data_IF_731726097741
#
_entry.id   IF_731726097741
#
_cell.length_a   1.000
_cell.length_b   1.000
_cell.length_c   1.000
_cell.angle_alpha   90.00
_cell.angle_beta   90.00
_cell.angle_gamma   90.00
#
_symmetry.space_group_name_H-M   'P 1'
#
loop_
_entity.id
_entity.type
_entity.pdbx_description
1 polymer ?
#
# COMPACT_ATOMS: atom_id res chain seq x y z
N UNK A 1 0.62 -33.62 12.94
CA UNK A 1 1.58 -33.92 11.56
C UNK A 1 1.98 -33.31 9.90
N UNK A 2 2.76 -32.78 10.01
CA UNK A 2 2.70 -31.21 8.81
C UNK A 2 2.77 -32.43 7.70
N UNK A 3 1.99 -32.04 6.70
CA UNK A 3 1.78 -33.18 5.64
C UNK A 3 3.23 -32.69 4.48
N UNK A 4 3.98 -33.73 4.07
CA UNK A 4 5.10 -32.95 2.95
C UNK A 4 4.79 -33.13 1.63
N UNK A 5 5.24 -32.11 1.43
CA UNK A 5 4.76 -31.83 -0.21
C UNK A 5 5.93 -31.95 -1.03
N UNK A 6 5.63 -32.81 -2.08
CA UNK A 6 6.46 -33.13 -3.08
C UNK A 6 6.23 -33.43 -4.54
N UNK A 7 7.70 -32.24 -5.12
CA UNK A 7 7.51 -32.29 -6.53
C UNK A 7 7.09 -33.48 -7.65
N UNK A 8 7.88 -34.68 -6.81
CA UNK A 8 7.67 -35.94 -8.13
C UNK A 8 6.65 -36.22 -7.86
N UNK A 9 5.29 -35.79 -7.20
CA UNK A 9 4.09 -35.49 -7.08
C UNK A 9 3.28 -34.93 -8.03
N UNK A 10 3.73 -33.85 -8.79
CA UNK A 10 3.21 -32.98 -9.43
C UNK A 10 3.81 -33.26 -11.01
N UNK A 11 2.12 -33.63 -11.58
CA UNK A 11 2.21 -33.70 -13.20
C UNK A 11 2.70 -32.20 -13.90
N UNK A 12 2.52 -31.37 -13.72
CA UNK A 12 2.21 -30.11 -13.78
C UNK A 12 2.59 -28.90 -12.71
N UNK A 13 3.47 -28.04 -13.21
CA UNK A 13 3.88 -26.72 -12.43
C UNK A 13 3.21 -25.85 -13.45
N UNK A 14 2.36 -24.66 -12.53
CA UNK A 14 2.17 -23.30 -12.89
C UNK A 14 2.81 -22.31 -12.28
N UNK A 15 3.62 -21.60 -13.16
CA UNK A 15 4.23 -20.56 -12.37
C UNK A 15 3.21 -18.92 -12.83
N UNK A 16 3.16 -18.15 -12.67
CA UNK A 16 3.05 -16.63 -12.20
C UNK A 16 3.95 -15.93 -13.11
N UNK A 17 3.54 -15.09 -14.16
CA UNK A 17 4.44 -14.18 -14.91
C UNK A 17 5.23 -13.42 -14.16
N UNK A 18 4.61 -12.54 -14.21
CA UNK A 18 5.18 -10.98 -13.19
C UNK A 18 5.99 -11.55 -11.87
N UNK A 19 6.77 -10.70 -11.84
CA UNK A 19 7.87 -10.94 -10.37
C UNK A 19 7.92 -12.84 -10.23
N UNK A 20 7.42 -13.76 -11.12
CA UNK A 20 7.82 -14.82 -10.89
C UNK A 20 9.03 -15.39 -11.89
N UNK A 21 8.01 -15.51 -12.91
CA UNK A 21 9.54 -15.83 -14.20
C UNK A 21 9.69 -14.03 -14.83
N UNK A 22 9.51 -13.44 -15.09
CA UNK A 22 9.35 -11.86 -15.46
C UNK A 22 10.46 -11.54 -14.50
N UNK A 23 11.23 -10.82 -13.94
CA UNK A 23 12.09 -9.92 -12.96
C UNK A 23 12.03 -9.04 -13.49
N UNK A 24 11.52 -7.75 -12.74
CA UNK A 24 11.73 -6.27 -12.77
C UNK A 24 12.49 -5.79 -12.61
N UNK A 25 12.91 -4.75 -12.53
CA UNK A 25 13.95 -3.60 -11.98
C UNK A 25 13.61 -2.68 -11.11
N UNK A 26 13.40 -2.80 -9.80
CA UNK A 26 12.55 -2.45 -8.69
C UNK A 26 12.27 -1.19 -8.75
N UNK A 27 13.74 -0.41 -8.49
CA UNK A 27 14.44 0.68 -8.51
C UNK A 27 13.97 1.30 -9.71
N UNK A 28 13.52 1.04 -10.94
CA UNK A 28 13.51 1.90 -11.84
C UNK A 28 11.74 1.49 -12.36
N UNK A 29 11.17 0.09 -12.00
CA UNK A 29 9.21 0.35 -12.27
C UNK A 29 8.88 1.04 -11.14
N UNK A 30 9.32 1.22 -9.76
CA UNK A 30 8.60 1.65 -8.63
C UNK A 30 8.20 3.56 -9.00
N UNK A 31 9.34 4.35 -9.51
CA UNK A 31 9.09 5.42 -10.01
C UNK A 31 8.08 5.89 -11.03
N UNK A 32 7.81 4.52 -12.28
CA UNK A 32 6.74 4.68 -13.24
C UNK A 32 5.55 4.15 -13.00
N UNK A 33 5.51 3.16 -11.45
CA UNK A 33 4.46 2.93 -11.07
C UNK A 33 3.41 4.63 -10.61
N UNK A 34 4.60 4.73 -9.31
CA UNK A 34 4.19 6.09 -8.68
C UNK A 34 3.52 6.98 -9.58
N UNK A 35 4.38 7.14 -10.74
CA UNK A 35 3.97 8.65 -11.56
C UNK A 35 3.38 8.68 -12.35
N UNK A 36 2.94 7.38 -12.31
CA UNK A 36 1.54 7.14 -13.32
C UNK A 36 -0.11 7.02 -12.65
N UNK A 37 0.27 6.44 -10.92
CA UNK A 37 -0.67 6.95 -10.22
C UNK A 37 -1.03 8.41 -10.17
N UNK A 38 0.45 9.05 -9.48
CA UNK A 38 0.54 10.76 -9.05
C UNK A 38 -0.20 11.42 -10.45
N UNK A 39 -0.16 11.40 -11.38
CA UNK A 39 -0.59 12.07 -12.64
C UNK A 39 -1.71 12.13 -12.87
N UNK A 40 -2.34 10.46 -12.62
CA UNK A 40 -3.88 10.77 -12.71
C UNK A 40 -4.23 11.50 -11.27
N UNK A 41 -4.10 11.25 -10.05
CA UNK A 41 -4.11 12.02 -9.05
C UNK A 41 -4.71 13.71 -8.92
N UNK A 42 -3.13 14.36 -9.55
CA UNK A 42 -3.36 15.33 -9.73
C UNK A 42 -3.96 16.32 -10.94
N UNK A 43 -4.22 15.22 -12.13
CA UNK A 43 -5.01 15.85 -13.29
C UNK A 43 -6.47 15.65 -13.04
N UNK A 44 -6.69 14.40 -13.40
CA UNK A 44 -8.13 13.85 -13.37
C UNK A 44 -8.92 14.26 -11.87
N UNK A 45 -7.80 14.11 -10.61
CA UNK A 45 -8.94 14.55 -9.24
C UNK A 45 -8.43 15.71 -8.58
N UNK A 46 -7.58 16.28 -9.14
CA UNK A 46 -7.30 17.50 -8.63
C UNK A 46 -6.11 17.93 -7.06
N UNK A 47 -5.93 16.95 -7.14
CA UNK A 47 -4.86 16.68 -6.00
C UNK A 47 -3.90 17.70 -6.14
N UNK A 48 -2.72 17.64 -4.96
CA UNK A 48 -1.43 18.62 -4.62
C UNK A 48 -0.10 18.00 -5.93
N UNK A 49 0.00 19.10 -6.77
CA UNK A 49 0.88 19.12 -7.25
C UNK A 49 2.31 19.00 -6.95
N UNK A 50 2.69 18.68 -5.07
CA UNK A 50 3.69 18.14 -4.22
C UNK A 50 3.63 17.00 -4.61
N UNK A 51 2.69 16.29 -4.97
CA UNK A 51 2.65 14.97 -5.15
C UNK A 51 3.47 14.23 -6.28
N UNK A 52 3.69 15.09 -7.20
CA UNK A 52 4.91 14.63 -8.19
C UNK A 52 6.27 14.97 -8.02
N UNK A 53 6.68 15.19 -6.95
CA UNK A 53 8.07 15.52 -6.36
C UNK A 53 8.13 14.27 -5.51
N UNK A 54 9.38 13.79 -6.11
CA UNK A 54 9.81 12.47 -5.06
C UNK A 54 11.32 12.57 -4.82
N UNK A 55 11.81 12.58 -3.92
CA UNK A 55 13.44 12.26 -3.97
C UNK A 55 13.58 10.72 -4.02
N UNK A 56 15.08 10.62 -3.76
CA UNK A 56 15.06 9.02 -3.68
C UNK A 56 15.41 8.47 -2.11
N UNK A 57 15.20 9.53 -1.02
CA UNK A 57 14.93 9.34 0.32
C UNK A 57 13.32 8.55 0.94
N UNK A 58 12.18 8.98 0.11
CA UNK A 58 11.33 9.27 0.04
C UNK A 58 10.98 7.49 0.02
N UNK A 59 11.24 6.56 -0.83
CA UNK A 59 11.23 5.48 -1.41
C UNK A 59 11.46 4.35 -0.25
N UNK A 60 12.31 4.89 0.91
CA UNK A 60 12.37 4.27 2.07
C UNK A 60 11.00 3.83 2.70
N UNK A 61 10.59 4.57 2.69
CA UNK A 61 8.66 4.57 3.55
C UNK A 61 8.38 3.07 3.06
N UNK A 62 8.39 2.95 1.66
CA UNK A 62 7.85 1.75 0.87
C UNK A 62 8.55 0.38 1.28
N UNK A 63 7.53 -0.12 2.34
CA UNK A 63 8.02 -1.71 2.94
C UNK A 63 6.81 -3.39 2.41
N UNK A 64 7.45 -4.08 1.82
CA UNK A 64 6.44 -4.75 1.54
C UNK A 64 5.33 -5.23 2.82
N UNK A 65 4.54 -5.91 2.97
CA UNK A 65 3.80 -5.94 4.33
C UNK A 65 3.37 -5.02 5.03
N UNK A 66 3.16 -3.97 4.17
CA UNK A 66 2.35 -2.44 4.89
C UNK A 66 0.48 -2.97 4.85
N UNK A 67 0.30 -2.18 6.05
CA UNK A 67 -1.00 -2.20 6.29
C UNK A 67 -1.29 -0.67 6.19
N UNK A 68 -2.42 -0.01 5.25
CA UNK A 68 -3.20 0.93 5.37
C UNK A 68 -4.64 0.97 6.20
N UNK A 69 -4.77 1.83 7.40
CA UNK A 69 -5.75 1.61 7.70
C UNK A 69 -6.49 3.28 7.16
N UNK A 70 -7.84 2.48 6.28
CA UNK A 70 -8.43 3.78 5.64
C UNK A 70 -9.36 4.50 6.47
N UNK A 71 -9.96 4.11 7.73
CA UNK A 71 -10.28 5.10 8.75
C UNK A 71 -9.20 6.25 9.34
N UNK A 72 -8.18 5.98 9.51
CA UNK A 72 -7.56 6.95 10.34
C UNK A 72 -6.37 7.13 9.35
N UNK A 73 -5.98 6.61 8.31
CA UNK A 73 -4.67 7.75 7.32
C UNK A 73 -3.57 6.58 7.99
N UNK A 74 -3.31 5.61 8.08
CA UNK A 74 -2.55 4.95 9.20
C UNK A 74 -2.03 3.87 8.24
N UNK A 75 -0.57 4.10 8.30
CA UNK A 75 0.21 3.18 8.04
C UNK A 75 0.91 2.13 8.97
N UNK A 76 1.16 0.62 9.14
CA UNK A 76 1.24 0.01 9.67
C UNK A 76 1.88 -1.43 9.67
N UNK A 77 3.14 -1.60 10.30
CA UNK A 77 3.56 -2.99 10.14
C UNK A 77 3.59 -3.44 11.43
N UNK A 78 2.82 -4.79 10.89
CA UNK A 78 2.55 -6.15 12.34
C UNK A 78 3.56 -6.87 12.06
N UNK A 79 3.37 -8.03 13.27
CA UNK A 79 4.17 -8.87 13.72
C UNK A 79 3.31 -10.13 12.70
N UNK A 80 3.75 -11.29 13.33
CA UNK A 80 2.97 -12.52 12.60
C UNK A 80 1.78 -12.50 13.99
N UNK A 81 1.70 -12.08 14.91
CA UNK A 81 1.10 -12.43 15.78
C UNK A 81 -0.04 -11.10 16.18
N UNK A 82 0.29 -10.43 14.39
CA UNK A 82 -0.92 -9.17 15.00
C UNK A 82 -0.60 -8.40 16.01
N UNK A 83 0.58 -8.16 16.70
CA UNK A 83 0.81 -6.91 17.38
C UNK A 83 1.79 -5.80 16.36
N UNK A 84 1.04 -4.19 16.43
CA UNK A 84 1.96 -3.46 15.62
C UNK A 84 3.07 -3.22 16.19
N UNK A 85 4.21 -3.40 15.32
CA UNK A 85 5.83 -2.91 15.44
C UNK A 85 6.05 -1.55 14.99
N UNK A 86 5.72 -1.07 14.13
CA UNK A 86 5.89 0.06 13.80
C UNK A 86 4.84 0.63 12.94
N UNK A 87 3.71 2.15 13.57
CA UNK A 87 3.08 2.92 12.92
C UNK A 87 3.72 4.24 11.98
N UNK A 88 2.59 4.62 11.07
CA UNK A 88 2.72 6.06 10.55
C UNK A 88 1.48 7.10 10.62
N UNK A 89 1.26 8.00 10.36
CA UNK A 89 0.43 9.13 10.39
C UNK A 89 0.54 9.58 8.77
N UNK A 90 0.31 9.00 7.69
CA UNK A 90 0.89 9.40 6.23
C UNK A 90 2.52 8.91 6.42
N UNK A 91 3.02 10.01 5.83
CA UNK A 91 4.85 9.92 6.08
C UNK A 91 5.24 9.90 7.07
N UNK A 92 4.30 10.74 8.03
CA UNK A 92 4.91 10.77 10.07
C UNK A 92 5.17 9.71 10.58
N UNK A 93 6.09 8.89 10.98
CA UNK A 93 6.44 7.84 11.88
C UNK A 93 5.74 8.61 13.26
N UNK A 94 5.39 7.24 13.77
CA UNK A 94 4.73 7.75 15.40
C UNK A 94 5.95 7.42 16.24
N UNK A 95 5.92 8.66 17.22
CA UNK A 95 6.80 8.46 18.25
C UNK A 95 6.51 7.20 18.82
N UNK A 96 7.60 6.36 20.03
CA UNK A 96 7.09 4.89 20.26
C UNK A 96 6.34 5.68 21.47
N UNK A 97 6.02 6.63 22.07
CA UNK A 97 5.19 7.08 23.34
C UNK A 97 3.31 7.15 22.71
N UNK A 98 3.77 7.81 21.70
CA UNK A 98 2.61 7.38 20.54
C UNK A 98 1.97 5.95 20.35
N UNK A 99 2.76 5.19 20.26
CA UNK A 99 2.56 4.17 19.46
C UNK A 99 2.24 2.96 20.38
N UNK A 100 2.60 3.10 21.77
CA UNK A 100 2.33 2.46 22.81
C UNK A 100 1.00 2.82 23.35
N UNK A 101 0.73 4.45 23.12
CA UNK A 101 -0.56 4.96 23.19
C UNK A 101 -1.78 4.17 23.01
N UNK A 102 -1.45 3.82 21.64
CA UNK A 102 -2.89 4.07 20.59
C UNK A 102 -2.22 1.96 20.49
N UNK A 103 -0.98 1.71 20.80
CA UNK A 103 -1.44 0.17 20.12
C UNK A 103 -0.58 -0.32 21.44
N UNK A 104 -0.18 -0.05 22.14
CA UNK A 104 0.41 -0.60 23.25
C UNK A 104 -0.09 -1.90 23.83
N UNK A 105 -0.39 -3.16 23.62
CA UNK A 105 -0.63 -4.42 24.20
C UNK A 105 -2.23 -4.81 23.76
N UNK A 106 -2.09 -4.69 22.70
CA UNK A 106 -3.16 -4.37 21.84
C UNK A 106 -3.15 -5.15 20.22
N UNK A 107 -3.43 -6.54 19.59
CA UNK A 107 -3.65 -6.74 18.32
C UNK A 107 -4.25 -5.76 17.51
N UNK A 108 -3.55 -5.85 16.46
CA UNK A 108 -4.51 -4.49 15.64
C UNK A 108 -6.12 -4.80 15.31
N UNK A 109 -6.76 -3.78 15.43
CA UNK A 109 -8.19 -3.83 15.36
C UNK A 109 -8.51 -4.74 14.56
N UNK A 110 -7.92 -5.14 13.00
CA UNK A 110 -8.25 -6.11 12.04
C UNK A 110 -7.78 -6.71 12.28
N UNK A 111 -6.95 -7.33 12.75
CA UNK A 111 -5.81 -8.41 12.65
C UNK A 111 -7.28 -9.71 13.22
N UNK A 112 -7.36 -10.74 12.24
CA UNK A 112 -7.78 -12.18 12.41
C UNK A 112 -7.03 -12.68 12.96
N UNK A 113 -7.10 -13.89 13.63
CA UNK A 113 -6.19 -14.90 14.39
C UNK A 113 -6.89 -16.48 13.55
N UNK A 114 -7.80 -15.95 13.33
CA UNK A 114 -8.55 -17.40 12.68
C UNK A 114 -8.94 -17.93 10.98
N UNK A 115 -8.34 -16.64 10.16
CA UNK A 115 -8.67 -16.56 8.74
C UNK A 115 -7.58 -15.98 8.39
N UNK A 116 -6.77 -16.33 7.81
CA UNK A 116 -5.36 -16.01 7.02
C UNK A 116 -5.25 -15.42 5.36
N UNK A 117 -6.83 -14.45 5.55
CA UNK A 117 -7.10 -13.39 4.45
C UNK A 117 -8.15 -12.55 5.22
N UNK A 118 -7.49 -11.33 5.67
CA UNK A 118 -8.06 -10.23 6.15
C UNK A 118 -9.47 -9.69 4.88
N UNK A 119 -10.52 -9.63 5.65
CA UNK A 119 -11.30 -10.29 4.15
C UNK A 119 -11.92 -8.40 4.29
N UNK A 120 -12.31 -8.20 2.90
CA UNK A 120 -13.28 -7.00 2.58
C UNK A 120 -14.08 -6.01 3.55
N UNK A 121 -13.77 -5.24 4.64
CA UNK A 121 -14.32 -4.57 5.17
C UNK A 121 -14.63 -2.95 4.48
N UNK A 122 -13.55 -2.64 3.06
CA UNK A 122 -13.53 -1.66 2.91
C UNK A 122 -12.86 -0.43 3.95
N UNK A 123 -12.18 -0.92 5.02
CA UNK A 123 -11.32 -0.70 6.04
C UNK A 123 -9.84 -0.58 6.29
N UNK A 124 -9.34 -1.11 5.34
CA UNK A 124 -7.77 -1.19 5.21
C UNK A 124 -7.50 -1.63 3.92
N UNK A 125 -6.22 -1.48 3.52
CA UNK A 125 -5.51 -2.31 2.19
C UNK A 125 -4.02 -2.94 2.60
N UNK A 126 -3.70 -3.42 2.26
CA UNK A 126 -2.55 -4.44 2.36
C UNK A 126 -1.85 -4.22 1.21
N UNK A 127 -0.56 -3.81 1.55
CA UNK A 127 0.87 -3.50 0.50
C UNK A 127 1.76 -4.72 -0.10
N UNK A 128 0.72 -5.71 -0.16
CA UNK A 128 2.07 -7.09 -0.17
C UNK A 128 2.37 -7.73 -1.99
N UNK A 129 2.38 -6.65 -2.36
CA UNK A 129 2.99 -7.15 -4.11
C UNK A 129 3.82 -5.88 -4.31
N UNK A 130 4.42 -5.89 -5.35
CA UNK A 130 5.72 -4.53 -5.87
C UNK A 130 4.70 -3.74 -6.74
N UNK A 131 3.84 -4.18 -7.40
CA UNK A 131 2.99 -3.50 -8.70
C UNK A 131 2.10 -2.25 -7.77
N UNK A 132 1.62 -2.32 -6.14
CA UNK A 132 0.89 -1.83 -5.84
C UNK A 132 1.84 -0.47 -4.42
N UNK A 133 2.93 -1.53 -4.67
CA UNK A 133 3.84 -0.89 -3.16
C UNK A 133 4.30 0.44 -3.24
N UNK A 134 4.01 0.83 -4.72
CA UNK A 134 5.13 2.57 -4.56
C UNK A 134 3.19 3.04 -4.48
N UNK A 135 2.35 2.75 -4.45
CA UNK A 135 1.14 3.76 -4.01
C UNK A 135 1.14 4.12 -2.78
N UNK A 136 1.39 2.93 -2.02
CA UNK A 136 1.59 2.67 -0.43
C UNK A 136 2.04 4.40 0.11
N UNK A 137 3.62 5.04 -0.64
CA UNK A 137 3.70 6.13 -0.45
C UNK A 137 2.59 7.18 -0.73
N UNK A 138 2.47 7.16 -2.12
CA UNK A 138 1.61 8.07 -2.81
C UNK A 138 0.81 8.25 -1.90
N UNK A 139 -0.15 7.14 -1.17
CA UNK A 139 -1.39 7.27 -0.32
C UNK A 139 -0.90 7.69 1.19
N UNK A 140 0.33 7.93 1.76
CA UNK A 140 0.51 8.31 2.51
C UNK A 140 0.97 9.88 2.28
N UNK A 141 1.75 10.62 1.31
CA UNK A 141 1.56 11.43 0.71
C UNK A 141 0.25 12.20 0.94
N UNK A 142 -1.05 11.58 0.43
CA UNK A 142 -2.53 12.28 0.37
C UNK A 142 -2.51 12.30 1.66
N UNK A 143 -2.61 11.21 2.52
CA UNK A 143 -3.06 11.62 4.00
C UNK A 143 -2.74 12.75 4.57
N UNK A 144 -1.06 12.93 3.91
CA UNK A 144 -0.21 14.33 4.95
C UNK A 144 -1.15 15.77 4.08
N UNK A 145 -1.20 15.79 3.14
CA UNK A 145 -2.57 16.85 2.82
C UNK A 145 -3.15 16.67 2.90
N UNK A 146 -3.96 15.46 3.24
CA UNK A 146 -5.52 15.83 3.89
C UNK A 146 -5.26 16.23 5.15
N UNK A 147 -4.93 15.49 5.79
CA UNK A 147 -4.29 16.18 7.46
C UNK A 147 -4.04 17.58 7.71
N UNK A 148 -3.22 18.03 6.70
CA UNK A 148 -3.22 19.71 6.70
C UNK A 148 -4.12 20.61 6.62
N UNK A 149 -5.23 19.90 5.54
CA UNK A 149 -6.18 20.56 5.18
C UNK A 149 -7.38 20.88 6.00
N UNK A 150 -7.52 19.66 6.22
CA UNK A 150 -8.38 19.51 7.51
C UNK A 150 -8.38 19.92 8.93
N UNK A 151 -7.15 20.40 9.30
CA UNK A 151 -7.11 20.78 10.80
C UNK A 151 -7.39 19.84 11.60
N UNK A 152 -7.13 18.12 11.28
CA UNK A 152 -7.34 17.54 11.55
C UNK A 152 -8.85 16.10 11.84
N UNK A 153 -9.53 16.68 10.92
CA UNK A 153 -10.84 15.85 10.20
C UNK A 153 -10.47 14.75 10.34
N UNK A 154 -10.69 13.85 10.92
CA UNK A 154 -10.46 12.06 10.32
C UNK A 154 -11.24 11.34 8.68
N UNK A 155 -11.61 12.39 8.55
CA UNK A 155 -12.55 11.52 7.23
C UNK A 155 -11.71 12.15 6.10
N UNK A 156 -11.37 10.67 5.66
CA UNK A 156 -10.50 9.94 4.67
C UNK A 156 -11.12 9.41 3.13
N UNK A 157 -11.65 10.09 2.24
CA UNK A 157 -12.33 9.54 1.41
C UNK A 157 -11.86 9.33 -0.04
N UNK A 158 -10.30 9.24 0.39
CA UNK A 158 -9.54 9.10 -1.19
C UNK A 158 -9.32 7.97 -1.57
N UNK A 159 -9.86 7.10 -0.23
CA UNK A 159 -9.58 5.53 -1.98
C UNK A 159 -10.19 5.09 -3.22
N UNK A 160 -11.42 5.65 -2.91
CA UNK A 160 -12.33 5.34 -4.49
C UNK A 160 -11.37 6.18 -5.66
N UNK A 161 -10.71 7.22 -5.11
CA UNK A 161 -9.69 7.71 -6.25
C UNK A 161 -8.39 7.10 -6.69
N UNK A 162 -7.74 6.32 -5.67
CA UNK A 162 -6.81 5.54 -5.58
C UNK A 162 -7.30 4.23 -6.78
N UNK A 163 -8.61 3.20 -5.95
CA UNK A 163 -9.14 2.63 -6.82
C UNK A 163 -9.40 3.29 -8.29
N UNK A 164 -9.88 4.31 -8.62
CA UNK A 164 -10.24 5.13 -9.63
C UNK A 164 -8.34 5.00 -10.80
N UNK A 165 -7.81 5.38 -9.97
CA UNK A 165 -6.50 5.51 -10.50
C UNK A 165 -6.28 3.65 -11.21
N UNK A 166 -6.22 2.94 -10.10
CA UNK A 166 -5.68 1.65 -10.37
C UNK A 166 -6.77 1.65 -12.04
N UNK A 167 -7.73 1.55 -11.63
CA UNK A 167 -8.76 0.67 -13.24
C UNK A 167 -8.08 2.00 -14.28
N UNK A 168 -7.58 3.30 -14.20
CA UNK A 168 -7.20 3.86 -15.56
C UNK A 168 -5.73 3.26 -15.61
N UNK A 169 -4.96 2.91 -14.92
CA UNK A 169 -3.71 2.71 -14.97
C UNK A 169 -3.27 1.39 -15.82
N UNK A 170 -4.48 0.47 -15.01
CA UNK A 170 -4.09 -0.78 -15.51
C UNK A 170 -5.29 -1.49 -16.44
N UNK A 171 -5.66 -0.15 -17.41
CA UNK A 171 -6.80 -0.88 -18.25
C UNK A 171 -5.73 -0.38 -19.67
N UNK A 172 -6.10 -1.78 -20.81
CA UNK A 172 -5.25 -2.03 -21.79
C UNK A 172 -5.29 -0.92 -22.81
N UNK A 173 -6.11 0.42 -22.45
CA UNK A 173 -6.16 1.36 -23.59
C UNK A 173 -4.98 2.54 -23.14
N UNK A 174 -4.85 2.61 -21.66
CA UNK A 174 -3.83 3.17 -21.11
C UNK A 174 -2.53 3.41 -21.64
N UNK A 175 -2.08 2.23 -22.22
CA UNK A 175 -0.81 1.71 -22.79
C UNK A 175 -0.78 1.82 -24.50
N UNK A 176 -1.80 1.91 -25.04
CA UNK A 176 -1.80 2.53 -26.48
C UNK A 176 -1.30 3.79 -27.29
N UNK A 177 -1.80 4.63 -25.80
CA UNK A 177 -1.81 6.15 -26.19
C UNK A 177 -0.27 6.86 -26.44
N UNK A 178 1.12 5.73 -26.38
CA UNK A 178 2.36 6.02 -26.21
C UNK A 178 3.08 5.61 -26.87
N UNK A 179 2.33 5.65 -28.02
CA UNK A 179 2.87 5.45 -29.89
C UNK A 179 3.10 6.47 -30.81
#
# INVERSE_FOLDING_TARGET
MAQHFSLAACDVVGFDLDHTLCRYNLPESAPLIYDSFAQFLVKEKGYDKELLTVTPEDWDFCCKGLALDLEDGNFIKLADNGTVLRASHGTRMLAPEELAKEYGGREWKYFMSDTGMAFRSGKYYFYDNYFDLPGALLCARVVDSLTKKNNGQKTFDFWKDIVAGIQHNYKMSAFRENR
#
